data_IF_272849449155
#
_entry.id   IF_272849449155
#
_cell.length_a   1.000
_cell.length_b   1.000
_cell.length_c   1.000
_cell.angle_alpha   90.00
_cell.angle_beta   90.00
_cell.angle_gamma   90.00
#
_symmetry.space_group_name_H-M   'P 1'
#
loop_
_entity.id
_entity.type
_entity.pdbx_description
1 polymer ?
#
# COMPACT_ATOMS: atom_id res chain seq x y z
N UNK A 1 -9.81 30.82 4.80
CA UNK A 1 -9.10 30.39 3.56
C UNK A 1 -7.85 30.05 3.41
N UNK A 2 -7.09 28.70 3.69
CA UNK A 2 -5.73 29.10 4.33
C UNK A 2 -5.53 27.50 3.24
N UNK A 3 -4.45 27.83 2.14
CA UNK A 3 -3.92 26.83 1.20
C UNK A 3 -3.08 26.07 2.19
N UNK A 4 -3.57 24.98 2.00
CA UNK A 4 -3.13 23.48 2.34
C UNK A 4 -2.30 23.43 1.52
N UNK A 5 -0.64 23.63 1.45
CA UNK A 5 0.19 23.33 0.86
C UNK A 5 0.13 21.90 0.45
N UNK A 6 -0.12 21.22 -0.83
CA UNK A 6 -0.36 20.30 -1.16
C UNK A 6 1.38 19.47 -1.49
N UNK A 7 1.82 18.94 0.01
CA UNK A 7 2.99 18.37 0.24
C UNK A 7 3.10 17.34 -1.97
N UNK A 8 3.92 17.77 -1.97
CA UNK A 8 3.73 17.69 -3.29
C UNK A 8 4.88 16.35 -3.57
N UNK A 9 5.60 15.89 -2.49
CA UNK A 9 6.52 14.52 -2.43
C UNK A 9 5.99 13.34 -2.12
N UNK A 10 4.48 12.91 -2.16
CA UNK A 10 4.54 11.61 -2.39
C UNK A 10 5.36 10.51 -3.27
N UNK A 11 6.43 10.31 -2.80
CA UNK A 11 7.26 9.09 -3.72
C UNK A 11 6.72 7.96 -2.96
N UNK A 12 5.81 7.58 -3.90
CA UNK A 12 5.82 5.89 -3.34
C UNK A 12 7.12 5.34 -3.50
N UNK A 13 7.27 5.15 -2.17
CA UNK A 13 8.63 3.66 -2.02
C UNK A 13 8.22 2.32 -2.44
N UNK A 14 8.45 1.94 -3.31
CA UNK A 14 8.42 0.53 -3.96
C UNK A 14 8.99 -0.31 -2.89
N UNK A 15 8.40 -1.13 -2.48
CA UNK A 15 9.46 -2.31 -1.35
C UNK A 15 10.13 -2.78 -2.06
N UNK A 16 10.12 -3.01 -3.29
CA UNK A 16 10.59 -4.18 -3.62
C UNK A 16 12.04 -2.97 -5.18
N UNK A 17 12.79 -3.81 -5.22
CA UNK A 17 13.70 -2.58 -6.21
C UNK A 17 14.27 -3.99 -7.21
N UNK A 18 14.72 -3.71 -8.93
CA UNK A 18 15.28 -4.71 -9.56
C UNK A 18 16.10 -5.56 -9.75
N UNK A 19 16.85 -5.22 -8.75
CA UNK A 19 18.06 -5.80 -8.10
C UNK A 19 17.71 -7.06 -6.96
N UNK A 20 18.14 -8.16 -7.24
CA UNK A 20 17.93 -9.44 -6.73
C UNK A 20 18.82 -9.57 -5.16
N UNK A 21 19.71 -8.17 -4.89
CA UNK A 21 20.57 -7.71 -3.61
C UNK A 21 20.19 -6.66 -3.13
N UNK A 22 18.96 -6.19 -2.99
CA UNK A 22 18.35 -5.17 -2.36
C UNK A 22 17.56 -5.83 -1.45
N UNK A 23 17.82 -7.36 -0.56
CA UNK A 23 16.81 -7.05 0.31
C UNK A 23 16.58 -6.48 1.80
N UNK A 24 17.78 -5.47 2.37
CA UNK A 24 17.50 -4.62 3.16
C UNK A 24 16.72 -3.17 2.96
N UNK A 25 16.26 -2.96 1.57
CA UNK A 25 15.24 -1.98 1.06
C UNK A 25 13.86 -2.38 1.29
N UNK A 26 13.80 -3.68 1.27
CA UNK A 26 12.27 -4.96 0.76
C UNK A 26 12.24 -4.40 2.47
N UNK A 27 13.28 -5.49 3.29
CA UNK A 27 13.16 -5.11 4.54
C UNK A 27 12.45 -4.53 5.53
N UNK A 28 13.50 -3.05 5.29
CA UNK A 28 12.30 -1.87 5.97
C UNK A 28 11.28 -1.31 5.01
N UNK A 29 10.82 -1.52 3.94
CA UNK A 29 9.95 -1.32 3.57
C UNK A 29 8.76 -1.92 4.04
N UNK A 30 8.65 -3.82 4.06
CA UNK A 30 7.69 -4.53 4.78
C UNK A 30 7.22 -4.10 5.92
N UNK A 31 8.13 -3.89 7.21
CA UNK A 31 8.38 -3.25 8.12
C UNK A 31 7.80 -1.92 8.46
N UNK A 32 8.03 -0.91 7.33
CA UNK A 32 7.21 0.54 7.54
C UNK A 32 5.99 0.43 7.18
N UNK A 33 5.57 -0.87 6.62
CA UNK A 33 4.14 -1.34 5.94
C UNK A 33 3.45 -1.64 7.69
N UNK A 34 3.92 -2.39 8.16
CA UNK A 34 3.49 -2.41 9.71
C UNK A 34 2.81 -1.75 10.49
N UNK A 35 3.89 -0.50 10.48
CA UNK A 35 3.34 0.81 11.31
C UNK A 35 1.88 1.32 10.24
N UNK A 36 2.42 1.12 8.83
CA UNK A 36 1.29 1.84 8.28
C UNK A 36 0.05 0.85 8.11
N UNK A 37 -0.23 -0.07 8.31
CA UNK A 37 -1.60 -0.96 8.68
C UNK A 37 -1.93 -0.85 10.05
N UNK A 38 -1.17 -0.76 10.99
CA UNK A 38 -1.13 -0.25 12.70
C UNK A 38 -1.96 0.97 12.77
N UNK A 39 -1.88 1.97 12.22
CA UNK A 39 -1.91 3.22 12.38
C UNK A 39 -2.95 3.26 11.50
N UNK A 40 -3.78 2.74 10.20
CA UNK A 40 -5.10 2.61 9.48
C UNK A 40 -5.70 1.63 10.69
N UNK A 41 -5.56 0.67 11.13
CA UNK A 41 -6.24 0.02 12.23
C UNK A 41 -7.09 1.07 12.87
N UNK A 42 -6.31 1.68 13.65
CA UNK A 42 -6.25 3.18 14.53
C UNK A 42 -7.53 3.60 13.64
N UNK A 43 -7.26 4.11 12.88
CA UNK A 43 -8.01 5.34 11.73
C UNK A 43 -9.50 4.91 11.50
N UNK A 44 -9.37 3.69 11.55
CA UNK A 44 -10.75 2.70 10.80
C UNK A 44 -11.72 2.28 12.14
N UNK A 45 -10.71 1.98 13.57
CA UNK A 45 -11.64 1.51 14.48
C UNK A 45 -12.70 3.09 14.95
N UNK A 46 -11.88 3.95 14.59
CA UNK A 46 -12.32 5.39 15.52
C UNK A 46 -13.08 5.56 13.99
N UNK A 47 -13.35 5.22 13.13
CA UNK A 47 -14.54 5.62 12.22
C UNK A 47 -15.71 4.87 12.26
N UNK A 48 -15.60 3.92 13.47
CA UNK A 48 -16.65 2.88 12.80
C UNK A 48 -16.46 1.83 11.69
N UNK A 49 -15.74 1.79 11.34
CA UNK A 49 -15.29 0.97 9.71
C UNK A 49 -16.37 -0.87 10.34
N UNK A 50 -16.85 -1.32 8.97
CA UNK A 50 -17.07 -2.62 9.07
C UNK A 50 -16.05 -3.26 10.24
N UNK A 51 -16.38 -4.71 10.87
CA UNK A 51 -15.40 -5.43 11.50
C UNK A 51 -14.38 -6.16 10.28
N UNK A 52 -14.69 -6.35 9.18
CA UNK A 52 -14.25 -7.47 8.61
C UNK A 52 -13.40 -6.68 7.89
N UNK A 53 -13.21 -5.26 7.45
CA UNK A 53 -12.00 -4.58 6.91
C UNK A 53 -11.06 -4.15 8.28
N UNK A 54 -11.55 -4.58 9.78
CA UNK A 54 -10.50 -4.18 10.48
C UNK A 54 -9.61 -5.56 10.92
N UNK A 55 -10.55 -6.37 10.85
CA UNK A 55 -9.52 -7.94 11.07
C UNK A 55 -8.77 -7.94 9.80
N UNK A 56 -8.89 -7.48 8.55
CA UNK A 56 -8.27 -7.60 7.33
C UNK A 56 -7.28 -7.07 7.74
N UNK A 57 -7.22 -5.86 8.28
CA UNK A 57 -5.67 -4.14 8.33
C UNK A 57 -4.80 -4.86 9.58
N UNK A 58 -5.62 -5.87 10.34
CA UNK A 58 -4.84 -6.77 11.05
C UNK A 58 -3.42 -8.04 10.69
N UNK A 59 -4.77 -8.45 10.17
CA UNK A 59 -4.31 -9.83 9.35
C UNK A 59 -3.01 -8.77 8.21
N UNK A 60 -2.78 -7.92 7.37
CA UNK A 60 -2.15 -7.60 6.70
C UNK A 60 -0.94 -7.03 7.91
N UNK A 61 -1.24 -6.20 8.89
CA UNK A 61 0.08 -5.92 9.83
C UNK A 61 0.44 -7.24 9.97
N UNK A 62 0.37 -8.12 10.70
CA UNK A 62 0.85 -9.52 10.97
C UNK A 62 1.61 -10.16 9.88
N UNK A 63 1.35 -10.25 8.64
CA UNK A 63 2.23 -10.25 7.16
C UNK A 63 2.92 -10.01 7.06
N UNK A 64 3.35 -8.54 7.40
CA UNK A 64 4.38 -7.52 7.42
C UNK A 64 5.16 -7.82 7.85
N UNK A 65 4.87 -8.08 9.41
CA UNK A 65 6.04 -8.46 10.59
C UNK A 65 6.69 -10.00 9.37
N UNK A 66 6.03 -10.99 9.19
CA UNK A 66 6.57 -12.12 8.45
C UNK A 66 7.51 -11.84 7.43
N UNK A 67 7.28 -10.40 6.72
CA UNK A 67 7.53 -10.16 5.37
C UNK A 67 9.18 -10.02 5.80
N UNK A 68 8.85 -8.37 6.66
CA UNK A 68 10.09 -8.13 7.13
C UNK A 68 11.45 -8.98 7.75
N UNK A 69 10.22 -9.91 8.54
CA UNK A 69 12.01 -11.06 9.07
C UNK A 69 12.39 -11.88 7.62
N UNK A 70 11.72 -12.56 6.94
CA UNK A 70 12.22 -13.15 5.70
C UNK A 70 13.06 -12.41 5.05
N UNK A 71 12.98 -11.26 4.57
CA UNK A 71 13.52 -9.95 3.73
C UNK A 71 14.68 -9.77 4.63
N UNK A 72 15.36 -9.26 6.26
CA UNK A 72 16.04 -9.51 6.92
C UNK A 72 16.90 -10.91 6.51
N UNK A 73 16.20 -11.79 7.11
CA UNK A 73 16.67 -13.46 7.39
C UNK A 73 17.84 -13.09 5.81
N UNK A 74 17.08 -12.67 4.55
CA UNK A 74 17.31 -13.04 3.09
C UNK A 74 19.11 -11.47 2.95
N UNK A 75 18.62 -10.63 3.79
CA UNK A 75 19.59 -9.55 4.03
C UNK A 75 21.05 -9.75 4.09
N UNK A 76 20.91 -10.44 5.70
CA UNK A 76 22.05 -10.90 6.41
C UNK A 76 22.58 -11.83 5.93
N UNK A 77 21.94 -12.92 5.32
CA UNK A 77 23.30 -13.80 4.14
C UNK A 77 24.04 -13.03 3.03
N UNK A 78 24.17 -11.56 3.14
CA UNK A 78 24.70 -11.14 2.57
C UNK A 78 25.96 -10.01 2.91
N UNK A 79 25.54 -10.22 4.77
CA UNK A 79 26.76 -9.39 5.29
C UNK A 79 26.10 -9.32 6.63
N UNK A 80 26.62 -8.03 7.69
CA UNK A 80 26.05 -7.83 8.51
C UNK A 80 24.66 -7.23 9.10
N UNK A 81 23.96 -8.05 10.02
CA UNK A 81 22.56 -7.94 9.97
C UNK A 81 21.88 -6.31 10.16
N UNK A 82 21.47 -5.60 9.58
CA UNK A 82 20.96 -4.40 10.08
C UNK A 82 19.95 -4.21 10.43
N UNK A 83 19.29 -3.39 11.04
CA UNK A 83 17.79 -3.60 12.01
C UNK A 83 16.87 -2.36 11.04
N UNK A 84 15.45 -2.52 11.61
CA UNK A 84 14.52 -1.61 10.85
C UNK A 84 14.95 0.00 10.80
N UNK A 85 14.22 0.73 9.98
CA UNK A 85 14.33 2.23 10.17
C UNK A 85 13.81 2.75 10.97
N UNK A 86 13.17 3.67 11.74
CA UNK A 86 12.32 4.73 12.23
C UNK A 86 10.95 4.65 11.29
N UNK A 87 9.63 4.37 12.11
CA UNK A 87 8.74 4.85 11.14
C UNK A 87 8.01 6.12 11.33
N UNK A 88 7.89 6.76 10.63
CA UNK A 88 7.36 8.14 11.04
C UNK A 88 5.65 8.12 11.09
N UNK A 89 5.29 9.05 12.23
CA UNK A 89 3.88 8.56 12.76
C UNK A 89 2.97 9.64 13.72
N UNK A 90 2.11 10.36 13.82
CA UNK A 90 1.12 10.31 14.89
C UNK A 90 0.10 11.70 14.39
N UNK A 91 -0.58 11.24 14.79
CA UNK A 91 -2.29 11.80 14.07
C UNK A 91 -2.36 13.44 14.68
N UNK A 92 -2.99 13.81 13.84
CA UNK A 92 -3.47 15.50 13.91
C UNK A 92 -4.86 15.52 14.70
N UNK A 93 -5.56 16.23 15.25
CA UNK A 93 -7.01 16.26 15.60
C UNK A 93 -7.52 16.89 14.14
N UNK A 94 -8.35 16.58 13.16
CA UNK A 94 -8.91 16.60 12.00
C UNK A 94 -10.40 16.14 12.04
N UNK A 95 -10.61 16.94 11.34
CA UNK A 95 -12.46 16.88 11.24
C UNK A 95 -12.70 15.60 10.82
N UNK A 96 -13.97 14.74 11.01
CA UNK A 96 -14.11 13.31 10.50
C UNK A 96 -14.21 13.17 8.71
N UNK A 97 -14.73 14.18 8.16
CA UNK A 97 -14.47 14.20 6.31
C UNK A 97 -12.95 14.69 5.96
N UNK A 98 -11.89 15.21 7.12
CA UNK A 98 -10.97 15.00 6.05
C UNK A 98 -10.03 13.99 6.33
N UNK A 99 -10.43 13.22 7.65
CA UNK A 99 -9.72 11.96 7.70
C UNK A 99 -10.03 10.88 6.95
N UNK A 100 -11.55 10.47 6.42
CA UNK A 100 -12.06 10.19 5.47
C UNK A 100 -11.05 10.02 3.87
N UNK A 101 -11.21 11.59 3.83
CA UNK A 101 -10.25 11.71 3.04
C UNK A 101 -8.96 11.82 2.85
N UNK A 102 -8.17 11.56 3.89
CA UNK A 102 -6.43 11.65 3.84
C UNK A 102 -7.02 10.08 3.68
N UNK A 103 -7.35 9.33 4.43
CA UNK A 103 -7.29 7.83 4.78
C UNK A 103 -8.05 6.83 3.60
N UNK A 104 -8.42 7.43 2.69
CA UNK A 104 -9.23 6.93 1.20
C UNK A 104 -7.41 7.22 0.69
N UNK A 105 -6.85 8.26 0.48
CA UNK A 105 -5.88 8.71 -0.33
C UNK A 105 -4.73 8.10 -0.34
N UNK A 106 -4.63 7.83 1.43
CA UNK A 106 -3.05 6.86 2.33
C UNK A 106 -3.29 5.37 1.66
N UNK A 107 -4.31 4.73 1.70
CA UNK A 107 -4.84 3.62 1.43
C UNK A 107 -4.79 3.47 -0.28
N UNK A 108 -5.01 4.12 -0.89
CA UNK A 108 -5.15 3.98 -2.67
C UNK A 108 -3.97 4.15 -2.86
N UNK A 109 -2.79 4.92 -2.39
CA UNK A 109 -1.41 5.00 -2.93
C UNK A 109 -0.06 3.86 -2.09
N UNK A 110 -0.96 3.51 -1.18
CA UNK A 110 0.24 2.02 -0.58
C UNK A 110 -0.83 0.92 -0.72
N UNK A 111 -1.89 0.98 -0.19
CA UNK A 111 -2.40 -0.42 -0.48
C UNK A 111 -3.08 -0.65 -1.69
N UNK A 112 -3.37 0.12 -2.36
CA UNK A 112 -3.96 -0.46 -3.81
C UNK A 112 -2.66 -0.53 -5.11
N UNK A 113 -1.93 1.03 -5.34
CA UNK A 113 -0.77 1.13 -6.15
C UNK A 113 0.68 0.65 -5.64
N UNK A 114 1.10 0.73 -4.20
CA UNK A 114 2.03 -0.11 -4.00
C UNK A 114 2.43 -1.36 -3.87
N UNK A 115 0.85 -2.28 -3.18
CA UNK A 115 1.46 -3.68 -3.25
C UNK A 115 1.03 -4.48 -4.36
N UNK A 116 0.04 -3.67 -5.35
CA UNK A 116 0.19 -4.14 -6.86
C UNK A 116 1.29 -4.25 -7.21
N UNK A 117 1.81 -3.19 -7.20
CA UNK A 117 3.31 -3.26 -7.81
C UNK A 117 4.82 -4.21 -6.96
N UNK A 118 4.29 -4.26 -5.63
CA UNK A 118 5.51 -5.21 -5.02
C UNK A 118 5.33 -6.60 -5.61
N UNK A 119 3.26 -6.90 -5.64
CA UNK A 119 3.18 -8.23 -5.52
C UNK A 119 4.21 -8.70 -7.67
N UNK A 120 3.37 -8.06 -8.35
CA UNK A 120 4.26 -8.11 -9.68
C UNK A 120 6.02 -7.89 -9.69
N UNK A 121 6.62 -7.50 -8.48
CA UNK A 121 8.02 -7.31 -8.75
C UNK A 121 8.25 -8.76 -8.18
N UNK A 122 7.32 -8.99 -6.48
CA UNK A 122 7.80 -10.27 -6.21
C UNK A 122 7.55 -11.78 -6.84
N UNK A 123 6.56 -11.28 -7.94
CA UNK A 123 6.51 -12.59 -9.00
C UNK A 123 7.43 -12.50 -10.05
N UNK A 124 8.20 -11.86 -10.62
CA UNK A 124 8.92 -11.46 -11.70
C UNK A 124 9.85 -12.19 -10.72
N UNK A 125 10.47 -11.73 -9.51
CA UNK A 125 11.80 -12.57 -8.91
C UNK A 125 11.82 -13.97 -8.83
N UNK A 126 10.18 -14.34 -8.05
CA UNK A 126 9.99 -15.87 -7.84
C UNK A 126 10.18 -16.60 -9.72
N UNK A 127 9.93 -16.39 -11.02
CA UNK A 127 10.52 -16.62 -11.74
C UNK A 127 12.01 -17.12 -11.95
N UNK A 128 12.78 -15.86 -11.40
CA UNK A 128 14.18 -15.63 -11.52
C UNK A 128 15.11 -16.84 -10.88
N UNK A 129 14.09 -17.12 -9.56
CA UNK A 129 14.71 -17.40 -8.23
C UNK A 129 15.24 -18.66 -8.44
N UNK A 130 16.51 -19.35 -8.64
CA UNK A 130 17.07 -20.61 -8.43
C UNK A 130 16.45 -21.17 -7.29
N UNK A 131 17.21 -20.96 -6.40
CA UNK A 131 16.33 -21.43 -4.95
C UNK A 131 15.02 -22.21 -4.86
N UNK A 132 14.71 -22.98 -4.46
CA UNK A 132 13.31 -23.74 -4.51
C UNK A 132 12.54 -23.13 -3.01
N UNK A 133 13.28 -23.22 -2.43
CA UNK A 133 12.40 -22.37 -1.06
C UNK A 133 12.44 -20.70 -1.35
N UNK A 134 13.18 -20.40 -1.47
CA UNK A 134 13.28 -18.66 -0.84
C UNK A 134 11.76 -18.42 -2.47
N UNK A 135 12.14 -19.01 -3.78
CA UNK A 135 10.99 -19.04 -4.86
C UNK A 135 9.11 -19.11 -4.03
N UNK A 136 9.48 -20.52 -3.36
CA UNK A 136 8.22 -20.65 -2.81
C UNK A 136 7.63 -19.54 -1.92
N UNK A 137 8.52 -18.64 -1.38
CA UNK A 137 8.40 -17.74 0.02
C UNK A 137 7.92 -16.70 -1.10
N UNK A 138 8.94 -16.27 -1.93
CA UNK A 138 8.20 -15.34 -2.71
C UNK A 138 6.94 -14.74 -3.54
N UNK A 139 6.44 -16.14 -3.90
CA UNK A 139 5.18 -16.57 -4.70
C UNK A 139 4.10 -16.99 -3.65
N UNK A 140 4.51 -17.02 -1.97
CA UNK A 140 3.65 -16.56 -0.89
C UNK A 140 3.33 -15.41 -0.70
N UNK A 141 4.45 -14.52 -0.58
CA UNK A 141 4.35 -12.92 -0.50
C UNK A 141 3.58 -12.37 -1.58
N UNK A 142 3.90 -12.48 -2.75
CA UNK A 142 2.76 -11.79 -3.89
C UNK A 142 1.56 -12.27 -3.63
N UNK A 143 1.22 -13.81 -3.10
CA UNK A 143 -0.22 -13.66 -3.12
C UNK A 143 -0.38 -12.99 -1.86
N UNK A 144 0.08 -12.63 -0.41
CA UNK A 144 -0.29 -12.34 0.30
C UNK A 144 -0.45 -10.62 0.13
N UNK A 145 -0.06 -10.27 -0.52
CA UNK A 145 -0.05 -8.60 -1.18
C UNK A 145 -0.73 -8.22 -2.34
N UNK A 146 -1.63 -9.58 -3.10
CA UNK A 146 -2.19 -9.47 -3.99
C UNK A 146 -4.10 -9.53 -3.06
N UNK A 147 -3.91 -10.37 -1.81
CA UNK A 147 -5.01 -9.84 -0.68
C UNK A 147 -4.98 -8.38 0.03
N UNK A 148 -3.62 -7.87 0.31
CA UNK A 148 -3.89 -6.43 0.71
C UNK A 148 -4.39 -5.61 -0.26
N UNK A 149 -4.02 -5.48 -1.37
CA UNK A 149 -4.71 -4.68 -2.59
C UNK A 149 -5.96 -5.08 -2.77
N UNK A 150 -6.81 -6.24 -2.39
CA UNK A 150 -8.28 -6.87 -2.27
C UNK A 150 -8.56 -5.99 -1.35
N UNK A 151 -7.88 -5.57 0.06
CA UNK A 151 -8.14 -5.19 1.02
C UNK A 151 -8.39 -3.92 0.95
N UNK A 152 -7.42 -2.63 0.77
CA UNK A 152 -7.27 -1.79 0.27
C UNK A 152 -8.72 -0.99 -0.86
N UNK A 153 -8.59 -1.93 -1.73
CA UNK A 153 -10.30 -1.68 -2.71
C UNK A 153 -11.39 -1.42 -1.82
N UNK A 154 -11.48 -2.14 -0.92
CA UNK A 154 -12.47 -2.45 -0.28
C UNK A 154 -12.76 -1.23 0.56
N UNK A 155 -11.41 -0.90 1.48
CA UNK A 155 -11.68 0.38 2.30
C UNK A 155 -11.84 1.08 1.53
N UNK A 156 -11.19 1.68 0.24
CA UNK A 156 -11.38 2.80 -0.99
C UNK A 156 -12.60 2.49 -0.48
N UNK A 157 -13.38 2.07 -1.38
CA UNK A 157 -14.80 1.37 -1.84
C UNK A 157 -15.38 2.28 -0.58
N UNK A 158 -15.26 1.66 0.73
CA UNK A 158 -15.96 1.85 1.77
C UNK A 158 -16.17 3.55 2.39
N UNK A 159 -14.89 4.14 1.81
CA UNK A 159 -14.80 6.19 2.19
C UNK A 159 -15.71 6.87 1.02
N UNK A 160 -15.65 6.21 -0.15
CA UNK A 160 -16.79 6.78 -0.78
C UNK A 160 -17.92 6.57 -0.66
N UNK A 161 -18.41 5.42 -0.22
CA UNK A 161 -19.40 5.16 0.73
C UNK A 161 -20.31 6.19 2.15
N UNK A 162 -19.05 6.69 2.49
CA UNK A 162 -18.87 7.05 3.87
C UNK A 162 -19.10 8.46 3.47
N UNK A 163 -18.76 9.42 2.19
CA UNK A 163 -18.56 10.78 1.52
C UNK A 163 -20.11 10.94 1.27
N UNK A 164 -21.41 11.16 1.95
CA UNK A 164 -22.76 11.55 0.76
C UNK A 164 -22.51 12.39 -0.08
N UNK A 165 -21.48 14.02 0.28
CA UNK A 165 -21.67 14.90 -0.65
C UNK A 165 -20.83 14.78 -2.20
N UNK A 166 -21.75 14.82 -2.98
CA UNK A 166 -21.48 14.47 -4.74
C UNK A 166 -19.90 15.38 -4.79
N UNK A 167 -19.58 16.50 -3.96
CA UNK A 167 -18.80 17.13 -3.95
C UNK A 167 -17.29 16.80 -3.65
N UNK A 168 -17.52 16.31 -2.35
CA UNK A 168 -16.82 16.05 -1.92
C UNK A 168 -16.24 14.29 -2.51
N UNK A 169 -16.79 13.75 -2.92
CA UNK A 169 -16.63 12.21 -3.34
C UNK A 169 -15.84 12.82 -4.61
N UNK A 170 -16.34 13.84 -5.58
CA UNK A 170 -15.50 14.39 -6.84
C UNK A 170 -14.41 14.56 -6.52
N UNK A 171 -14.16 15.42 -5.40
CA UNK A 171 -12.64 16.09 -5.01
C UNK A 171 -11.94 14.72 -4.59
N UNK A 172 -12.17 13.86 -4.16
CA UNK A 172 -11.23 12.30 -3.30
C UNK A 172 -11.27 12.23 -4.68
N UNK A 173 -12.15 11.53 -5.91
CA UNK A 173 -11.97 11.07 -7.00
C UNK A 173 -10.77 12.02 -7.74
N UNK A 174 -10.99 12.91 -7.86
CA UNK A 174 -9.81 13.73 -9.05
C UNK A 174 -8.61 13.74 -8.43
N UNK A 175 -8.62 13.51 -6.91
CA UNK A 175 -7.22 13.31 -6.25
C UNK A 175 -6.62 11.80 -6.30
N UNK A 176 -7.51 10.95 -6.29
CA UNK A 176 -6.84 9.41 -6.40
C UNK A 176 -7.04 9.13 -7.84
N UNK A 177 -7.24 10.07 -8.86
CA UNK A 177 -6.92 9.86 -10.21
C UNK A 177 -5.61 10.76 -10.38
N UNK A 178 -5.47 12.03 -10.15
CA UNK A 178 -4.16 12.42 -10.29
C UNK A 178 -2.93 11.49 -9.41
N UNK A 179 -2.94 10.70 -8.33
CA UNK A 179 -2.36 10.28 -7.69
C UNK A 179 -1.97 8.90 -8.94
N UNK A 180 -3.35 8.52 -9.35
CA UNK A 180 -2.55 7.17 -10.30
C UNK A 180 -1.70 7.39 -11.44
N UNK A 181 -1.89 8.37 -11.93
CA UNK A 181 -1.36 9.66 -13.07
C UNK A 181 0.19 9.52 -12.78
N UNK A 182 -0.11 10.15 -11.70
CA UNK A 182 1.56 10.30 -11.29
C UNK A 182 2.32 8.73 -11.05
N UNK A 183 1.92 8.18 -10.49
CA UNK A 183 2.41 6.41 -10.37
C UNK A 183 2.82 5.66 -11.28
N UNK A 184 1.81 6.33 -12.53
CA UNK A 184 2.13 5.78 -13.66
C UNK A 184 3.24 6.21 -14.58
N UNK A 185 3.33 7.44 -14.53
CA UNK A 185 4.44 8.28 -15.57
C UNK A 185 5.54 7.98 -14.98
N UNK A 186 5.72 7.66 -13.79
CA UNK A 186 6.98 6.85 -12.85
C UNK A 186 7.45 5.28 -12.93
N UNK A 187 6.52 4.41 -13.45
CA UNK A 187 6.68 3.06 -14.33
C UNK A 187 7.13 2.93 -15.10
N UNK A 188 7.56 1.84 -15.21
CA UNK A 188 8.17 1.07 -16.45
C UNK A 188 6.97 0.23 -17.03
N UNK A 189 6.74 0.40 -18.77
CA UNK A 189 5.84 0.00 -19.53
C UNK A 189 5.42 -1.24 -19.01
N UNK A 190 6.17 -2.24 -18.20
CA UNK A 190 6.07 -3.30 -17.47
C UNK A 190 4.40 -3.46 -16.54
N UNK A 191 4.28 -2.49 -15.91
CA UNK A 191 3.44 -2.41 -15.09
C UNK A 191 2.59 -1.76 -15.23
N UNK A 192 2.12 -1.78 -16.82
CA UNK A 192 0.78 -0.67 -17.77
C UNK A 192 -0.74 -1.64 -17.63
N UNK A 193 -0.74 -3.02 -17.02
CA UNK A 193 -1.73 -3.18 -16.58
C UNK A 193 -2.40 -3.45 -15.16
N UNK A 194 -1.75 -3.06 -14.43
CA UNK A 194 -1.70 -2.26 -13.38
C UNK A 194 -1.98 -1.39 -13.09
N UNK A 195 -2.06 -0.27 -13.76
CA UNK A 195 -2.58 1.04 -13.70
C UNK A 195 -4.06 1.11 -14.46
N UNK A 196 -4.16 0.24 -15.83
CA UNK A 196 -5.30 0.47 -16.44
C UNK A 196 -6.09 -0.58 -15.55
N UNK A 197 -6.04 -1.75 -14.87
CA UNK A 197 -7.14 -1.86 -13.62
C UNK A 197 -7.10 -1.03 -12.53
N UNK A 198 -6.25 -0.74 -11.98
CA UNK A 198 -6.79 0.41 -10.87
C UNK A 198 -7.69 1.64 -11.40
N UNK A 199 -7.34 2.31 -12.92
CA UNK A 199 -8.08 2.91 -13.43
C UNK A 199 -10.08 2.83 -13.84
N UNK A 200 -9.72 1.28 -13.67
CA UNK A 200 -11.20 0.52 -14.10
C UNK A 200 -11.79 0.72 -12.87
N UNK A 201 -10.99 -0.06 -11.58
CA UNK A 201 -11.47 -0.30 -10.80
C UNK A 201 -12.17 1.09 -9.54
N UNK A 202 -11.33 2.13 -9.55
CA UNK A 202 -11.33 3.60 -9.08
C UNK A 202 -12.89 4.31 -9.54
N UNK A 203 -12.79 4.10 -11.34
CA UNK A 203 -14.05 4.30 -12.24
C UNK A 203 -15.41 3.64 -11.58
N UNK A 204 -14.94 2.55 -11.56
CA UNK A 204 -16.21 1.89 -11.02
C UNK A 204 -16.60 2.37 -9.59
N UNK A 205 -15.74 2.31 -8.72
CA UNK A 205 -16.24 2.91 -7.17
C UNK A 205 -17.05 4.17 -7.27
N UNK A 206 -15.99 5.04 -7.87
CA UNK A 206 -16.94 6.56 -7.84
C UNK A 206 -18.16 6.76 -8.90
N UNK A 207 -18.34 5.36 -9.46
CA UNK A 207 -19.71 5.71 -10.42
C UNK A 207 -20.95 5.05 -9.69
N UNK A 208 -20.96 4.38 -8.17
CA UNK A 208 -22.21 3.57 -7.72
C UNK A 208 -22.19 4.74 -6.30
#
# INVERSE_FOLDING_TARGET
MGDVKESRDWIIPQKFSPSRHNWLKAARGEHSSVAAFSELSLKLSQLGCPPDLLAGTHQAALDEIRHAQIAFTLDAANGTPKGPAEARGLFGRAGYLFRIHKMAAETFADGCLNEALSAQELKTRAQEEPDAAIKAELNQIAREEDTHVELSWKIVKWCFGELRDTRLRARLFKHLSSTLAAAESRSTGRDSAIFEKARESLNEIYAR
#
